data_IF_786174742080
#
_entry.id   IF_786174742080
#
_cell.length_a   1.000
_cell.length_b   1.000
_cell.length_c   1.000
_cell.angle_alpha   90.00
_cell.angle_beta   90.00
_cell.angle_gamma   90.00
#
_symmetry.space_group_name_H-M   'P 1'
#
loop_
_entity.id
_entity.type
_entity.pdbx_description
1 polymer ?
#
# COMPACT_ATOMS: atom_id res chain seq x y z
N UNK A 1 -12.95 -5.06 19.99
CA UNK A 1 -13.08 -5.51 18.36
C UNK A 1 -11.78 -5.90 18.04
N UNK A 2 -11.89 -6.91 17.83
CA UNK A 2 -9.82 -7.43 17.08
C UNK A 2 -10.19 -6.80 15.78
N UNK A 3 -9.47 -5.88 14.99
CA UNK A 3 -9.48 -5.52 13.35
C UNK A 3 -8.75 -6.93 12.69
N UNK A 4 -9.61 -7.52 12.25
CA UNK A 4 -9.11 -8.21 11.58
C UNK A 4 -7.83 -8.51 10.27
N UNK A 5 -7.12 -8.39 10.41
CA UNK A 5 -5.82 -8.25 9.78
C UNK A 5 -6.05 -8.88 8.53
N UNK A 6 -6.19 -8.22 7.24
CA UNK A 6 -6.68 -8.27 5.92
C UNK A 6 -5.17 -8.98 5.42
N UNK A 7 -4.02 -8.43 5.37
CA UNK A 7 -2.59 -9.04 5.37
C UNK A 7 -1.72 -8.08 5.77
N UNK A 8 -0.56 -8.66 5.82
CA UNK A 8 0.56 -7.66 6.39
C UNK A 8 1.97 -8.05 5.91
N UNK A 9 2.73 -7.37 5.03
CA UNK A 9 3.60 -7.06 4.25
C UNK A 9 4.86 -6.42 4.70
N UNK A 10 6.21 -7.31 4.71
CA UNK A 10 7.07 -6.76 4.98
C UNK A 10 7.64 -5.78 4.04
N UNK A 11 8.39 -4.65 4.29
CA UNK A 11 8.74 -3.62 3.19
C UNK A 11 10.19 -3.74 2.97
N UNK A 12 10.98 -3.58 1.93
CA UNK A 12 12.71 -3.01 1.63
C UNK A 12 13.11 -2.35 3.16
N UNK A 13 12.39 -1.43 3.54
CA UNK A 13 12.97 -0.74 4.26
C UNK A 13 12.96 -1.04 5.60
N UNK A 14 12.67 -1.98 5.87
CA UNK A 14 12.85 -3.02 7.38
C UNK A 14 11.65 -2.81 8.39
N UNK A 15 10.38 -2.23 7.80
CA UNK A 15 9.34 -2.79 8.48
C UNK A 15 7.97 -3.18 8.06
N UNK A 16 7.64 -3.38 8.80
CA UNK A 16 5.64 -4.45 8.02
C UNK A 16 5.12 -3.44 8.14
N UNK A 17 4.28 -3.05 7.25
CA UNK A 17 2.88 -3.05 6.72
C UNK A 17 1.67 -3.85 7.27
N UNK A 18 0.64 -3.45 8.35
CA UNK A 18 -0.21 -3.97 8.13
C UNK A 18 -1.87 -3.45 8.33
N UNK A 19 -2.63 -4.31 7.29
CA UNK A 19 -3.66 -3.42 6.56
C UNK A 19 -5.08 -4.61 7.32
N UNK A 20 -5.64 -3.57 8.12
CA UNK A 20 -7.43 -4.62 8.39
C UNK A 20 -8.31 -4.26 7.30
N UNK A 21 -8.92 -5.35 7.43
CA UNK A 21 -10.30 -5.42 6.47
C UNK A 21 -11.16 -4.08 6.40
N UNK A 22 -11.25 -4.04 7.95
CA UNK A 22 -12.07 -2.33 8.27
C UNK A 22 -11.50 -0.87 6.98
N UNK A 23 -10.07 -1.08 7.31
CA UNK A 23 -9.47 0.25 6.89
C UNK A 23 -9.19 0.08 5.18
N UNK A 24 -9.08 -1.02 5.15
CA UNK A 24 -9.20 -1.26 3.55
C UNK A 24 -9.84 -1.61 2.76
N UNK A 25 -11.87 -1.23 3.25
CA UNK A 25 -12.57 -1.36 2.92
C UNK A 25 -13.24 0.03 2.29
N UNK A 26 -12.48 1.03 3.75
CA UNK A 26 -12.75 2.25 4.15
C UNK A 26 -11.27 2.95 2.24
N UNK A 27 -10.54 2.17 2.12
CA UNK A 27 -9.59 2.63 1.32
C UNK A 27 -10.98 2.88 -0.48
N UNK A 28 -10.96 0.98 -0.22
CA UNK A 28 -11.79 0.86 -1.74
C UNK A 28 -13.07 1.52 -1.86
N UNK A 29 -13.68 2.14 -1.07
CA UNK A 29 -15.18 2.66 -1.35
C UNK A 29 -14.80 4.34 -1.03
N UNK A 30 -14.07 4.86 -0.61
CA UNK A 30 -14.27 6.05 -0.16
C UNK A 30 -12.84 7.01 -0.54
N UNK A 31 -11.80 6.35 -0.44
CA UNK A 31 -10.38 6.95 -0.95
C UNK A 31 -10.25 7.20 -2.49
N UNK A 32 -9.78 5.52 -2.42
CA UNK A 32 -9.46 5.13 -3.60
C UNK A 32 -10.79 4.02 -4.42
N UNK A 33 -11.44 3.69 -4.77
CA UNK A 33 -11.99 3.05 -5.54
C UNK A 33 -11.60 1.79 -6.57
N UNK A 34 -10.52 2.83 -6.99
CA UNK A 34 -10.27 1.68 -8.21
C UNK A 34 -8.94 0.66 -7.80
N UNK A 35 -8.90 0.82 -6.80
CA UNK A 35 -7.80 -0.32 -5.62
C UNK A 35 -8.58 -1.28 -5.40
N UNK A 36 -10.12 -1.37 -5.47
CA UNK A 36 -10.70 -2.84 -5.40
C UNK A 36 -9.97 -4.19 -5.93
N UNK A 37 -10.24 -5.15 -5.40
CA UNK A 37 -9.55 -6.44 -6.13
C UNK A 37 -8.19 -6.00 -6.11
N UNK A 38 -7.21 -5.15 -5.92
CA UNK A 38 -5.90 -5.00 -6.01
C UNK A 38 -4.99 -5.09 -4.66
N UNK A 39 -5.62 -5.81 -3.81
CA UNK A 39 -4.57 -6.65 -2.62
C UNK A 39 -3.75 -6.97 -2.76
N UNK A 40 -3.37 -7.98 -3.81
CA UNK A 40 -2.20 -8.56 -4.19
C UNK A 40 -1.30 -7.56 -4.51
N UNK A 41 -1.76 -6.95 -5.87
CA UNK A 41 -0.50 -6.13 -6.23
C UNK A 41 -0.21 -5.04 -5.24
N UNK A 42 -0.83 -4.55 -4.57
CA UNK A 42 -0.49 -3.89 -3.61
C UNK A 42 0.68 -4.28 -2.85
N UNK A 43 0.67 -5.76 -2.28
CA UNK A 43 1.25 -6.25 -1.56
C UNK A 43 2.73 -6.43 -2.05
N UNK A 44 2.66 -6.93 -3.58
CA UNK A 44 3.88 -6.99 -4.73
C UNK A 44 4.36 -6.00 -4.35
N UNK A 45 3.96 -4.62 -4.78
CA UNK A 45 4.39 -3.40 -4.56
C UNK A 45 5.06 -2.93 -3.05
N UNK A 46 4.36 -3.16 -2.13
CA UNK A 46 5.00 -2.93 -1.06
C UNK A 46 6.36 -4.09 -0.77
N UNK A 47 6.39 -5.24 -1.26
CA UNK A 47 7.38 -6.27 -0.78
C UNK A 47 8.46 -5.60 -1.94
N UNK A 48 7.96 -5.40 -3.10
CA UNK A 48 9.51 -5.53 -4.09
C UNK A 48 8.99 -4.47 -5.02
N UNK A 49 9.22 -2.88 -4.51
CA UNK A 49 8.72 -1.59 -5.23
C UNK A 49 10.61 -1.66 -5.99
N UNK A 50 9.71 -1.04 -7.60
CA UNK A 50 10.79 -0.51 -7.98
C UNK A 50 11.53 1.02 -7.87
N UNK A 51 10.75 1.81 -7.46
CA UNK A 51 11.11 3.00 -6.93
C UNK A 51 10.33 3.36 -5.44
N UNK A 52 11.72 3.85 -4.33
CA UNK A 52 10.71 4.26 -2.97
C UNK A 52 11.19 5.79 -2.90
N UNK A 53 10.16 6.73 -2.85
CA UNK A 53 10.21 7.90 -2.10
C UNK A 53 9.88 8.45 -1.08
N UNK A 54 10.10 9.19 -0.07
CA UNK A 54 9.62 9.39 0.73
C UNK A 54 9.30 11.23 0.35
N UNK A 55 8.04 11.53 1.00
CA UNK A 55 7.00 12.50 0.32
C UNK A 55 7.98 13.74 1.33
N UNK A 56 7.09 14.51 -0.11
CA UNK A 56 7.93 16.28 0.37
C UNK A 56 6.97 16.47 1.24
N UNK A 57 5.78 16.81 1.44
CA UNK A 57 5.16 17.26 2.72
C UNK A 57 4.83 16.61 3.94
N UNK A 58 5.03 15.03 4.34
CA UNK A 58 5.12 14.75 5.29
C UNK A 58 6.61 13.64 5.77
N UNK A 59 7.62 14.06 6.39
CA UNK A 59 8.47 12.94 6.39
C UNK A 59 8.29 11.17 6.47
N UNK A 60 7.01 10.94 6.94
CA UNK A 60 6.57 9.86 8.23
C UNK A 60 6.05 8.98 7.02
N UNK A 61 5.98 9.81 5.89
CA UNK A 61 4.85 9.06 4.51
C UNK A 61 6.11 8.13 3.58
N UNK A 62 5.99 7.21 2.97
CA UNK A 62 6.85 6.68 1.90
C UNK A 62 5.80 6.27 1.01
N UNK A 63 6.63 6.50 -0.22
CA UNK A 63 5.40 5.88 -1.54
C UNK A 63 6.39 4.98 -2.05
N UNK A 64 5.93 4.13 -2.52
CA UNK A 64 6.24 2.68 -3.31
C UNK A 64 5.47 3.25 -4.77
N UNK A 65 6.20 2.84 -5.35
CA UNK A 65 6.22 2.73 -6.85
C UNK A 65 6.31 1.10 -7.56
N UNK A 66 5.39 0.91 -8.28
CA UNK A 66 5.79 -0.79 -9.11
C UNK A 66 5.37 0.02 -10.53
N UNK A 67 5.85 0.16 -11.66
CA UNK A 67 5.34 0.00 -12.96
C UNK A 67 5.40 -1.37 -13.64
N UNK A 68 3.67 -1.43 -13.68
CA UNK A 68 3.00 -2.43 -14.31
C UNK A 68 3.09 -2.16 -15.73
N UNK A 69 3.04 -3.48 -17.00
CA UNK A 69 2.59 -3.19 -18.58
C UNK A 69 2.13 -2.24 -18.82
N UNK A 70 0.99 -1.63 -18.27
CA UNK A 70 -0.05 -0.93 -18.72
C UNK A 70 -0.08 0.20 -18.01
N UNK A 71 0.03 0.24 -16.33
CA UNK A 71 -0.14 1.29 -15.48
C UNK A 71 0.87 1.02 -14.09
N UNK A 72 1.51 2.56 -14.10
CA UNK A 72 2.57 2.62 -12.63
C UNK A 72 1.51 3.02 -11.38
N UNK A 73 1.52 2.07 -10.46
CA UNK A 73 1.14 1.99 -9.67
C UNK A 73 1.78 2.74 -7.99
N UNK A 74 1.00 3.21 -7.45
CA UNK A 74 1.38 3.61 -6.13
C UNK A 74 0.98 3.65 -4.54
N UNK A 75 1.51 3.41 -3.82
CA UNK A 75 1.16 2.71 -2.56
C UNK A 75 1.63 4.04 -1.52
N UNK A 76 0.82 4.74 -0.92
CA UNK A 76 1.45 5.68 0.53
C UNK A 76 1.19 5.04 1.85
N UNK A 77 2.61 4.81 2.38
CA UNK A 77 2.56 4.34 3.75
C UNK A 77 2.56 5.53 5.27
N UNK A 78 1.90 5.53 6.09
CA UNK A 78 2.27 6.53 6.81
C UNK A 78 1.99 5.89 8.58
#
# INVERSE_FOLDING_TARGET
MASEVLFEVDTPLGFSVQVNRSYWQFIVTVKHPTMAGMEAEVQNTLREPEEICRSRSDANVYLFYREQVTQRWFCAVT
#
